data_IF_362842499586
#
_entry.id   IF_362842499586
#
_cell.length_a   1.000
_cell.length_b   1.000
_cell.length_c   1.000
_cell.angle_alpha   90.00
_cell.angle_beta   90.00
_cell.angle_gamma   90.00
#
_symmetry.space_group_name_H-M   'P 1'
#
loop_
_entity.id
_entity.type
_entity.pdbx_description
1 polymer ?
#
# COMPACT_ATOMS: atom_id res chain seq x y z
N UNK A 1 -1.62 10.07 60.00
CA UNK A 1 -1.77 8.77 59.57
C UNK A 1 -2.43 9.27 57.67
N UNK A 2 -2.54 10.05 57.31
CA UNK A 2 -2.79 10.71 55.63
C UNK A 2 -2.22 10.38 54.51
N UNK A 3 -1.20 9.57 54.51
CA UNK A 3 -0.04 9.53 53.34
C UNK A 3 -0.07 8.47 52.22
N UNK A 4 -0.94 7.54 52.73
CA UNK A 4 -1.00 6.04 52.28
C UNK A 4 -2.23 6.09 51.28
N UNK A 5 -3.21 7.04 51.43
CA UNK A 5 -4.46 6.97 50.09
C UNK A 5 -3.88 7.93 49.20
N UNK A 6 -3.02 8.54 49.14
CA UNK A 6 -2.87 9.55 48.28
C UNK A 6 -2.36 8.43 47.09
N UNK A 7 -1.56 8.27 47.22
CA UNK A 7 -0.04 7.10 46.51
C UNK A 7 -0.87 5.98 45.61
N UNK A 8 -1.96 5.69 46.47
CA UNK A 8 -3.26 4.39 45.33
C UNK A 8 -3.23 5.11 44.26
N UNK A 9 -3.63 6.33 44.26
CA UNK A 9 -4.63 7.18 43.24
C UNK A 9 -3.91 7.30 42.06
N UNK A 10 -2.49 7.54 42.52
CA UNK A 10 -1.35 8.37 41.68
C UNK A 10 -0.87 6.33 40.61
N UNK A 11 -1.09 5.35 40.89
CA UNK A 11 -1.09 4.68 40.38
C UNK A 11 -2.09 4.08 39.29
N UNK A 12 -3.40 4.12 39.63
CA UNK A 12 -4.11 3.72 38.95
C UNK A 12 -4.14 4.76 37.73
N UNK A 13 -4.17 6.20 38.02
CA UNK A 13 -3.93 7.25 36.80
C UNK A 13 -2.91 6.59 36.05
N UNK A 14 -1.95 6.62 36.50
CA UNK A 14 -0.63 6.12 35.66
C UNK A 14 -0.85 4.73 35.09
N UNK A 15 -1.34 3.66 34.99
CA UNK A 15 -1.57 2.63 34.82
C UNK A 15 -2.75 2.91 33.63
N UNK A 16 -3.52 3.49 33.94
CA UNK A 16 -4.91 4.01 32.67
C UNK A 16 -4.09 4.45 31.65
N UNK A 17 -3.16 6.12 31.77
CA UNK A 17 -2.37 6.34 31.12
C UNK A 17 -1.79 5.94 29.86
N UNK A 18 -1.24 4.66 30.19
CA UNK A 18 -0.25 3.54 30.04
C UNK A 18 -0.96 2.87 28.80
N UNK A 19 -2.24 2.21 29.57
CA UNK A 19 -3.29 1.36 28.87
C UNK A 19 -3.86 2.17 27.54
N UNK A 20 -4.02 3.47 28.36
CA UNK A 20 -4.55 4.32 26.85
C UNK A 20 -3.34 4.72 26.02
N UNK A 21 -2.26 4.63 26.30
CA UNK A 21 -0.91 5.10 25.26
C UNK A 21 -0.84 4.06 24.31
N UNK A 22 -0.82 2.89 24.80
CA UNK A 22 -0.63 1.58 24.25
C UNK A 22 -2.06 1.09 23.10
N UNK A 23 -3.22 1.57 23.49
CA UNK A 23 -4.40 1.78 22.64
C UNK A 23 -4.26 2.46 21.44
N UNK A 24 -3.49 3.84 21.58
CA UNK A 24 -3.84 4.27 20.78
C UNK A 24 -2.39 4.06 19.39
N UNK A 25 -1.23 3.86 20.12
CA UNK A 25 -0.36 2.70 18.88
C UNK A 25 -0.58 1.78 17.89
N UNK A 26 -1.53 1.13 18.98
CA UNK A 26 -1.86 -0.11 18.01
C UNK A 26 -2.96 0.63 16.99
N UNK A 27 -4.13 1.40 16.91
CA UNK A 27 -4.04 1.92 15.55
C UNK A 27 -3.46 2.27 14.54
N UNK A 28 -2.18 3.20 15.09
CA UNK A 28 -1.61 3.73 13.56
C UNK A 28 -0.64 3.14 12.73
N UNK A 29 -0.59 1.73 13.30
CA UNK A 29 -0.04 0.69 12.18
C UNK A 29 -0.95 -0.20 11.37
N UNK A 30 -2.48 0.10 11.25
CA UNK A 30 -3.23 -0.48 10.20
C UNK A 30 -3.72 0.57 8.84
N UNK A 31 -3.39 0.03 7.57
CA UNK A 31 -3.92 0.51 6.90
C UNK A 31 -3.25 1.02 5.63
N UNK A 32 -2.33 0.38 5.26
CA UNK A 32 -1.83 0.27 3.85
C UNK A 32 -1.74 -1.36 3.21
N UNK A 33 -3.00 -1.34 2.92
CA UNK A 33 -3.50 -3.31 2.49
C UNK A 33 -3.51 -2.88 0.55
N UNK A 34 -2.85 -2.88 0.14
CA UNK A 34 -3.19 -2.43 -1.30
C UNK A 34 -3.77 -4.07 -1.74
N UNK A 35 -5.05 -3.07 -2.88
CA UNK A 35 -5.86 -4.10 -2.92
C UNK A 35 -5.75 -4.56 -4.75
N UNK A 36 -5.97 -5.71 -4.54
CA UNK A 36 -5.76 -6.34 -6.10
C UNK A 36 -6.76 -5.85 -7.44
N UNK A 37 -6.64 -4.93 -8.08
CA UNK A 37 -7.71 -4.48 -9.30
C UNK A 37 -7.78 -5.62 -10.18
N UNK A 38 -6.85 -6.65 -10.26
CA UNK A 38 -7.00 -7.53 -11.58
C UNK A 38 -5.77 -8.34 -12.15
N UNK A 39 -5.63 -9.29 -12.69
CA UNK A 39 -4.64 -9.94 -13.65
C UNK A 39 -5.03 -9.44 -15.27
N UNK A 40 -4.01 -9.19 -15.78
CA UNK A 40 -4.32 -9.05 -17.14
C UNK A 40 -2.81 -9.27 -17.77
N UNK A 41 -3.14 -10.37 -19.48
CA UNK A 41 -2.30 -10.53 -20.22
C UNK A 41 -1.76 -9.71 -21.48
N UNK A 42 -0.36 -9.75 -21.49
CA UNK A 42 -0.50 -9.14 -23.04
C UNK A 42 1.02 -9.36 -23.49
N UNK A 43 1.49 -8.68 -24.70
CA UNK A 43 2.83 -8.93 -25.42
C UNK A 43 3.23 -7.41 -24.85
N UNK A 44 4.38 -7.69 -24.89
CA UNK A 44 6.23 -6.10 -24.95
C UNK A 44 5.86 -6.37 -26.71
N UNK A 45 5.10 -5.21 -27.37
CA UNK A 45 5.30 -4.91 -28.65
C UNK A 45 6.45 -3.97 -28.62
N UNK A 46 7.20 -3.38 -28.14
CA UNK A 46 8.19 -2.63 -28.59
C UNK A 46 8.98 -1.95 -27.18
N UNK A 47 10.30 -1.50 -26.90
CA UNK A 47 11.00 -0.45 -26.12
C UNK A 47 11.46 0.57 -26.48
N UNK A 48 10.77 1.83 -25.49
CA UNK A 48 11.65 3.00 -26.48
C UNK A 48 11.56 3.85 -25.21
N UNK A 49 12.80 5.12 -25.15
CA UNK A 49 12.91 5.73 -24.11
C UNK A 49 12.71 5.46 -22.33
N UNK A 50 13.60 3.96 -21.79
CA UNK A 50 13.54 3.65 -21.05
C UNK A 50 11.89 3.16 -20.43
N UNK A 51 11.11 2.85 -21.33
CA UNK A 51 9.75 2.34 -21.27
C UNK A 51 9.26 1.23 -21.98
N UNK A 52 8.53 0.52 -21.95
CA UNK A 52 7.76 -0.68 -22.45
C UNK A 52 6.94 0.21 -22.96
N UNK A 53 6.05 -0.96 -24.11
CA UNK A 53 4.54 -0.75 -24.47
C UNK A 53 4.22 -1.91 -24.82
N UNK A 54 2.95 -2.27 -23.57
CA UNK A 54 2.31 -3.61 -23.84
C UNK A 54 1.13 -3.46 -24.57
N UNK A 55 0.79 -4.51 -25.31
CA UNK A 55 -0.64 -4.86 -25.82
C UNK A 55 -1.67 -5.53 -25.16
N UNK A 56 -2.71 -4.72 -24.00
CA UNK A 56 -3.44 -5.78 -23.53
C UNK A 56 -4.50 -6.68 -24.44
N UNK A 57 -4.09 -7.70 -24.66
CA UNK A 57 -5.03 -8.36 -24.95
C UNK A 57 -6.73 -8.43 -24.36
N UNK A 58 -7.11 -8.42 -23.30
CA UNK A 58 -8.36 -8.46 -22.51
C UNK A 58 -9.09 -6.85 -22.38
N UNK A 59 -8.19 -6.30 -22.89
CA UNK A 59 -8.89 -4.60 -23.09
C UNK A 59 -8.66 -3.93 -24.14
N UNK A 60 -7.66 -4.61 -25.10
CA UNK A 60 -7.19 -3.68 -26.04
C UNK A 60 -6.93 -2.55 -26.25
N UNK A 61 -6.13 -2.41 -25.44
CA UNK A 61 -5.54 -1.33 -24.72
C UNK A 61 -4.21 -0.98 -24.89
N UNK A 62 -2.99 -0.06 -24.89
CA UNK A 62 -1.76 -0.13 -24.62
C UNK A 62 -1.34 -0.29 -23.59
N UNK A 63 -0.47 -0.20 -22.46
CA UNK A 63 0.13 0.33 -21.31
C UNK A 63 1.56 0.68 -21.20
N UNK A 64 2.02 1.59 -21.22
CA UNK A 64 3.43 2.03 -20.97
C UNK A 64 3.96 1.84 -19.17
N UNK A 65 4.94 1.36 -19.40
CA UNK A 65 5.87 1.23 -18.60
C UNK A 65 7.19 1.07 -18.31
N UNK A 66 7.41 1.55 -16.92
CA UNK A 66 9.20 1.81 -16.86
C UNK A 66 9.95 0.40 -17.35
N UNK A 67 10.70 0.26 -17.90
CA UNK A 67 11.62 -0.86 -18.08
C UNK A 67 12.50 -0.96 -17.08
N UNK A 68 12.38 -0.50 -15.68
CA UNK A 68 13.09 -0.98 -14.31
C UNK A 68 11.88 -2.09 -13.94
N UNK A 69 11.11 -2.08 -14.11
CA UNK A 69 10.26 -2.90 -13.41
C UNK A 69 10.09 -4.06 -13.63
N UNK A 70 10.37 -4.31 -15.14
CA UNK A 70 10.83 -5.58 -15.56
C UNK A 70 12.43 -6.74 -15.06
N UNK A 71 12.19 -7.73 -15.04
CA UNK A 71 13.00 -8.84 -14.71
C UNK A 71 14.29 -8.72 -15.92
N UNK A 72 15.12 -9.40 -15.89
CA UNK A 72 16.26 -8.91 -17.00
C UNK A 72 16.14 -9.94 -18.01
N UNK A 73 16.19 -9.61 -19.11
CA UNK A 73 15.65 -10.62 -20.22
C UNK A 73 14.74 -10.52 -21.16
N UNK A 74 13.72 -9.83 -20.36
CA UNK A 74 12.94 -9.74 -20.99
C UNK A 74 12.96 -8.86 -22.78
N UNK A 75 12.48 -9.24 -23.21
CA UNK A 75 12.58 -9.00 -25.30
C UNK A 75 10.95 -8.48 -25.37
N UNK A 76 11.25 -7.72 -26.82
CA UNK A 76 10.06 -7.23 -27.35
C UNK A 76 9.28 -8.92 -27.87
N UNK A 77 8.10 -8.80 -28.20
CA UNK A 77 7.33 -10.16 -28.61
C UNK A 77 6.83 -11.60 -27.50
N UNK A 78 7.52 -10.78 -25.83
CA UNK A 78 7.29 -12.02 -24.94
C UNK A 78 5.60 -11.20 -24.52
N UNK A 79 5.15 -12.85 -24.32
CA UNK A 79 3.64 -12.90 -23.54
C UNK A 79 4.29 -12.50 -21.83
N UNK A 80 3.34 -12.06 -21.40
CA UNK A 80 3.20 -11.26 -19.90
C UNK A 80 1.65 -11.40 -19.31
N UNK A 81 2.37 -11.52 -17.93
CA UNK A 81 1.11 -11.47 -17.14
C UNK A 81 1.47 -10.65 -16.36
N UNK A 82 0.58 -10.06 -15.97
CA UNK A 82 0.53 -8.29 -15.01
C UNK A 82 -0.80 -9.00 -13.40
N UNK A 83 -0.10 -7.83 -12.22
CA UNK A 83 -1.31 -8.12 -11.58
C UNK A 83 -0.67 -6.34 -11.33
N UNK A 84 -2.08 -6.12 -11.59
CA UNK A 84 -2.99 -4.67 -10.55
C UNK A 84 -3.10 -4.04 -9.81
N UNK A 85 -2.24 -3.12 -8.71
CA UNK A 85 -2.79 -3.07 -7.27
C UNK A 85 -3.07 -1.50 -7.86
N UNK A 86 -4.36 -1.34 -6.62
CA UNK A 86 -4.73 0.26 -6.49
C UNK A 86 -3.64 0.85 -5.76
N UNK A 87 -3.14 2.50 -5.86
CA UNK A 87 -2.96 2.71 -5.23
C UNK A 87 -3.93 2.87 -3.86
N UNK A 88 -3.42 3.01 -2.25
CA UNK A 88 -4.07 2.83 -0.61
C UNK A 88 -5.06 4.56 -1.24
N UNK A 89 -6.28 4.51 -1.64
CA UNK A 89 -6.86 5.55 -2.02
C UNK A 89 -6.72 6.43 -0.66
N UNK A 90 -5.74 8.09 -0.36
CA UNK A 90 -5.51 8.60 0.65
C UNK A 90 -7.11 9.35 0.41
N UNK A 91 -7.64 8.93 1.61
CA UNK A 91 -9.12 9.24 2.07
C UNK A 91 -9.04 10.87 2.59
N UNK A 92 -8.33 11.71 1.74
CA UNK A 92 -7.92 13.06 1.69
C UNK A 92 -9.11 13.89 0.42
N UNK A 93 -10.06 13.51 0.84
CA UNK A 93 -11.28 14.27 0.02
C UNK A 93 -12.41 14.41 1.10
N UNK A 94 -11.62 14.87 2.12
CA UNK A 94 -13.05 15.79 3.18
C UNK A 94 -12.67 17.24 2.91
N UNK A 95 -13.07 18.16 1.51
CA UNK A 95 -13.63 19.10 2.15
C UNK A 95 -14.44 19.45 0.96
N UNK A 96 -15.28 19.98 0.75
CA UNK A 96 -16.32 20.64 0.25
C UNK A 96 -16.16 22.21 0.77
#
# INVERSE_FOLDING_TARGET
MVSKRKKKRSVVILAYVFVCGLFICIETSSHNYMEKVGEFTGVVDRFENNQAVILLEDVGEEMIVSKNLFPSGIEANMWLRFEVYDEPKQLNSMNR
#
